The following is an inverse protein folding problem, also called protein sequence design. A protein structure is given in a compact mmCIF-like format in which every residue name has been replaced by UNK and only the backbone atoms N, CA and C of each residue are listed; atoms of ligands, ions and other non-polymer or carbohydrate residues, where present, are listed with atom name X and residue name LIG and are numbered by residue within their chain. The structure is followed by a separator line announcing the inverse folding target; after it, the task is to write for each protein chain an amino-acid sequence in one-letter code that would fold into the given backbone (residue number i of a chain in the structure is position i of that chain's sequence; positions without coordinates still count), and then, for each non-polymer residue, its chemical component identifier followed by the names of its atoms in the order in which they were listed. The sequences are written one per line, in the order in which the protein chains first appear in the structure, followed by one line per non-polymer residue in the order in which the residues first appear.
data_IF_696581738622
#
_entry.id   IF_696581738622
#
_cell.length_a   1.000
_cell.length_b   1.000
_cell.length_c   1.000
_cell.angle_alpha   90.00
_cell.angle_beta   90.00
_cell.angle_gamma   90.00
#
_symmetry.space_group_name_H-M   'P 1'
#
loop_
_entity.id
_entity.type
_entity.pdbx_description
1 polymer ?
#
# COMPACT_ATOMS: atom_id res chain seq x y z
N UNK A 1 -0.15 -4.29 25.60
CA UNK A 1 1.31 -4.47 24.62
C UNK A 1 1.09 -5.73 23.62
N UNK A 2 1.35 -5.39 22.23
CA UNK A 2 0.83 -6.30 21.39
C UNK A 2 1.91 -7.51 21.18
N UNK A 3 2.05 -8.67 21.41
CA UNK A 3 3.25 -9.70 21.23
C UNK A 3 4.38 -9.24 20.10
N UNK A 4 5.18 -9.65 20.07
CA UNK A 4 6.04 -9.40 18.68
C UNK A 4 5.63 -10.73 17.32
N UNK A 5 5.79 -10.20 16.62
CA UNK A 5 5.57 -11.40 15.35
C UNK A 5 6.77 -11.70 14.76
N UNK A 6 6.77 -13.31 15.35
CA UNK A 6 7.79 -14.15 15.34
C UNK A 6 7.93 -14.37 13.40
N UNK A 7 9.23 -14.01 12.63
CA UNK A 7 9.76 -14.30 11.47
C UNK A 7 11.08 -14.70 11.03
N UNK A 8 11.73 -15.37 12.31
CA UNK A 8 12.59 -16.13 11.93
C UNK A 8 12.57 -17.88 11.34
N UNK A 9 11.16 -18.28 11.37
CA UNK A 9 10.87 -19.27 10.45
C UNK A 9 11.16 -18.91 8.72
N UNK A 10 10.85 -17.47 8.96
CA UNK A 10 11.36 -17.14 6.75
C UNK A 10 12.96 -17.79 6.88
N UNK A 11 13.82 -17.65 7.10
CA UNK A 11 15.23 -18.14 7.22
C UNK A 11 15.08 -19.12 6.88
N UNK A 12 14.28 -19.96 7.69
CA UNK A 12 14.62 -21.95 7.54
C UNK A 12 15.18 -22.18 5.57
N UNK A 13 15.63 -23.32 5.85
CA UNK A 13 16.21 -23.81 4.95
C UNK A 13 15.30 -25.00 4.43
N UNK A 14 14.89 -25.64 5.52
CA UNK A 14 14.06 -27.10 5.59
C UNK A 14 12.29 -26.33 5.53
N UNK A 15 11.92 -26.59 4.00
CA UNK A 15 10.46 -25.68 3.76
C UNK A 15 9.54 -27.26 4.09
N UNK A 16 10.17 -28.52 4.60
CA UNK A 16 9.51 -29.37 5.31
C UNK A 16 8.95 -29.91 6.20
N UNK A 17 10.40 -29.16 6.96
CA UNK A 17 10.38 -29.15 8.41
C UNK A 17 9.09 -28.32 9.44
N UNK A 18 9.02 -28.29 10.29
CA UNK A 18 7.60 -27.60 11.13
C UNK A 18 7.72 -26.73 11.71
N UNK A 19 9.25 -26.43 11.52
CA UNK A 19 9.41 -24.84 11.88
C UNK A 19 8.83 -24.22 10.60
N UNK A 20 9.32 -24.53 9.71
CA UNK A 20 8.68 -23.63 8.60
C UNK A 20 7.28 -23.62 7.97
N UNK A 21 6.56 -24.89 8.49
CA UNK A 21 5.14 -25.10 8.32
C UNK A 21 4.53 -24.39 9.32
N UNK A 22 5.11 -24.13 11.05
CA UNK A 22 4.12 -23.62 11.70
C UNK A 22 4.19 -22.18 11.17
N UNK A 23 5.29 -21.47 11.06
CA UNK A 23 5.22 -19.80 10.87
C UNK A 23 4.42 -19.60 9.45
N UNK A 24 4.57 -20.59 8.78
CA UNK A 24 3.48 -20.49 7.24
C UNK A 24 2.22 -20.31 8.15
N UNK A 25 1.80 -21.33 9.03
CA UNK A 25 0.37 -21.47 9.43
C UNK A 25 0.41 -20.07 10.62
N UNK A 26 0.96 -19.49 10.97
CA UNK A 26 0.98 -18.40 11.67
C UNK A 26 0.74 -17.62 10.91
N UNK A 27 1.61 -17.49 9.84
CA UNK A 27 1.32 -16.44 8.98
C UNK A 27 0.08 -16.13 7.90
N UNK A 28 -0.21 -17.53 7.47
CA UNK A 28 -1.93 -17.29 6.78
C UNK A 28 -2.91 -16.94 8.10
N UNK A 29 -2.87 -17.17 9.75
CA UNK A 29 -3.27 -16.66 10.41
C UNK A 29 -3.56 -15.24 10.71
N UNK A 30 -2.35 -14.82 10.87
CA UNK A 30 -2.29 -13.06 11.05
C UNK A 30 -2.90 -12.74 9.82
N UNK A 31 -2.67 -13.13 8.64
CA UNK A 31 -3.24 -12.59 6.99
C UNK A 31 -4.58 -12.92 7.12
N UNK A 32 -4.97 -13.85 7.87
CA UNK A 32 -6.88 -14.01 7.74
C UNK A 32 -7.50 -12.87 8.56
N UNK A 33 -6.76 -12.89 9.80
CA UNK A 33 -7.46 -12.01 10.45
C UNK A 33 -7.59 -10.60 10.48
N UNK A 34 -6.32 -9.97 9.41
CA UNK A 34 -6.25 -8.74 9.27
C UNK A 34 -6.54 -8.49 7.70
N UNK A 35 -7.28 -9.73 6.97
CA UNK A 35 -7.51 -9.39 5.37
C UNK A 35 -8.79 -8.59 4.99
N UNK A 36 -9.31 -8.37 6.02
CA UNK A 36 -10.69 -7.28 6.09
C UNK A 36 -12.12 -8.03 5.35
N UNK A 37 -12.04 -9.56 5.90
CA UNK A 37 -13.12 -10.18 5.32
C UNK A 37 -12.78 -10.44 3.23
N UNK A 38 -11.73 -10.44 3.27
CA UNK A 38 -11.06 -10.64 1.88
C UNK A 38 -11.27 -12.22 2.22
N UNK A 39 -11.55 -12.94 0.97
CA UNK A 39 -11.42 -14.58 0.59
C UNK A 39 -10.23 -14.75 0.30
N UNK A 40 -9.44 -13.80 -0.46
CA UNK A 40 -8.29 -14.06 -0.94
C UNK A 40 -6.96 -13.40 -0.56
N UNK A 41 -6.01 -13.26 -0.61
CA UNK A 41 -4.63 -12.54 0.05
C UNK A 41 -3.58 -13.03 -1.18
N UNK A 42 -2.68 -11.33 -0.93
CA UNK A 42 -1.43 -11.55 -2.03
C UNK A 42 -0.83 -12.85 -1.16
N UNK A 43 0.32 -13.17 -2.27
CA UNK A 43 1.17 -14.60 -2.37
C UNK A 43 2.59 -14.07 -2.08
N UNK A 44 2.85 -14.49 -1.23
CA UNK A 44 4.38 -13.32 -0.84
C UNK A 44 5.58 -14.99 -1.29
N UNK A 45 5.09 -15.85 -1.91
CA UNK A 45 6.03 -17.06 -2.48
C UNK A 45 6.96 -16.30 -3.77
N UNK A 46 8.11 -17.07 -3.64
CA UNK A 46 9.29 -16.43 -4.21
C UNK A 46 8.83 -16.05 -5.73
N UNK A 47 7.68 -17.10 -6.67
CA UNK A 47 7.37 -16.65 -8.30
C UNK A 47 6.28 -15.57 -7.70
N UNK A 48 5.41 -15.58 -7.04
CA UNK A 48 4.19 -14.40 -6.91
C UNK A 48 4.64 -13.09 -6.43
N UNK A 49 5.55 -12.97 -5.25
CA UNK A 49 6.17 -12.12 -4.86
C UNK A 49 5.16 -10.59 -4.82
N UNK A 50 3.83 -10.82 -3.99
CA UNK A 50 2.87 -10.53 -3.50
C UNK A 50 2.13 -9.81 -5.10
N UNK A 51 2.30 -10.25 -6.21
CA UNK A 51 1.86 -9.91 -7.47
C UNK A 51 0.46 -10.37 -8.03
N UNK A 52 0.34 -11.77 -7.13
CA UNK A 52 -0.71 -12.62 -7.36
C UNK A 52 -1.68 -13.34 -6.10
N UNK A 53 -3.10 -13.00 -6.39
CA UNK A 53 -4.03 -13.19 -5.05
C UNK A 53 -4.21 -14.33 -5.18
N UNK A 54 -4.42 -15.18 -3.72
CA UNK A 54 -5.09 -16.74 -3.92
C UNK A 54 -5.67 -16.53 -2.79
N UNK A 55 -7.11 -18.06 -3.06
CA UNK A 55 -7.06 -18.11 -1.88
C UNK A 55 -6.24 -19.03 -0.71
N UNK A 56 -6.49 -18.80 0.79
CA UNK A 56 -5.23 -19.15 2.00
C UNK A 56 -4.98 -20.53 1.82
N UNK A 57 -5.34 -21.60 1.48
CA UNK A 57 -5.31 -23.29 0.97
C UNK A 57 -4.33 -22.83 -0.19
N UNK A 58 -4.34 -22.32 -1.52
CA UNK A 58 -3.15 -21.91 -2.07
C UNK A 58 -2.00 -21.38 -2.23
N UNK A 59 -2.19 -20.29 -1.62
CA UNK A 59 -1.18 -19.72 -0.46
C UNK A 59 -0.63 -20.30 -0.15
N UNK A 60 -0.81 -21.50 1.28
CA UNK A 60 -0.01 -22.55 2.00
C UNK A 60 0.62 -23.36 0.91
N UNK A 61 0.03 -23.78 -0.24
CA UNK A 61 0.94 -25.01 -0.97
C UNK A 61 2.23 -24.33 -1.53
N UNK A 62 1.55 -22.80 -2.26
CA UNK A 62 2.82 -22.32 -2.90
C UNK A 62 3.59 -21.18 -1.75
N UNK A 63 3.55 -21.21 -0.75
CA UNK A 63 4.95 -21.14 0.73
C UNK A 63 5.57 -22.53 0.88
N UNK A 64 5.03 -23.40 0.83
CA UNK A 64 5.82 -24.98 0.94
C UNK A 64 6.44 -24.77 -0.26
N UNK A 65 6.07 -25.61 -1.81
CA UNK A 65 6.66 -25.12 -2.78
C UNK A 65 7.67 -24.39 -3.29
N UNK A 66 7.31 -23.45 -3.38
CA UNK A 66 8.03 -22.33 -4.09
C UNK A 66 9.31 -21.00 -2.32
N UNK A 67 8.59 -21.62 -1.50
CA UNK A 67 9.42 -20.57 -0.46
C UNK A 67 8.94 -19.11 -0.80
N UNK A 68 8.88 -18.95 1.12
CA UNK A 68 8.45 -17.60 1.15
C UNK A 68 9.83 -16.05 0.45
N UNK A 69 9.16 -15.73 0.06
CA UNK A 69 10.27 -14.15 -0.15
C UNK A 69 10.89 -13.90 1.13
N UNK A 70 12.40 -13.91 1.70
CA UNK A 70 13.13 -13.58 2.74
C UNK A 70 13.12 -11.75 2.90
N UNK A 71 12.98 -11.00 2.14
CA UNK A 71 13.03 -9.63 1.20
C UNK A 71 11.60 -9.06 2.11
N UNK A 72 10.90 -9.73 2.06
CA UNK A 72 9.70 -8.52 2.37
C UNK A 72 9.64 -9.62 4.16
N UNK A 73 10.16 -8.48 4.62
CA UNK A 73 10.09 -8.74 6.18
C UNK A 73 9.20 -7.92 6.80
N UNK A 74 8.37 -6.94 6.22
CA UNK A 74 7.35 -6.18 6.60
C UNK A 74 5.80 -6.69 6.08
N UNK A 75 5.02 -7.27 6.64
CA UNK A 75 3.49 -7.72 5.79
C UNK A 75 2.39 -6.63 5.37
N UNK A 76 3.35 -5.39 5.12
CA UNK A 76 2.40 -4.21 4.91
C UNK A 76 0.81 -4.48 4.06
N UNK A 77 0.92 -5.31 3.55
CA UNK A 77 0.12 -5.86 2.48
C UNK A 77 -0.94 -6.79 3.16
N UNK A 78 -0.61 -7.26 4.51
CA UNK A 78 -1.00 -8.08 5.18
C UNK A 78 -1.61 -7.26 6.28
N UNK A 79 -1.57 -6.39 6.50
CA UNK A 79 -1.81 -5.57 8.24
C UNK A 79 -0.87 -5.27 8.90
N UNK A 80 0.22 -5.65 8.72
CA UNK A 80 1.01 -5.05 9.39
C UNK A 80 1.84 -3.64 9.83
N UNK A 81 1.63 -3.64 10.64
CA UNK A 81 2.28 -1.85 11.05
C UNK A 81 3.66 -1.57 11.28
N UNK A 82 4.10 -0.77 10.94
CA UNK A 82 6.02 -1.11 11.37
C UNK A 82 6.08 0.21 12.25
N UNK A 83 5.14 1.39 13.03
CA UNK A 83 4.99 1.87 14.01
C UNK A 83 4.54 1.58 15.32
N UNK A 84 4.47 0.19 15.09
CA UNK A 84 4.45 -0.43 16.54
C UNK A 84 5.65 -0.94 17.26
N UNK A 85 7.07 -1.15 16.65
CA UNK A 85 8.14 -0.75 17.50
C UNK A 85 8.20 0.21 18.16
N UNK A 86 9.12 -0.08 19.49
CA UNK A 86 9.96 1.27 20.17
C UNK A 86 11.11 1.62 19.37
N UNK A 87 10.53 2.96 18.62
CA UNK A 87 11.59 3.74 17.53
C UNK A 87 12.79 3.82 18.45
N UNK A 88 13.94 3.59 18.28
CA UNK A 88 15.35 3.60 18.13
C UNK A 88 15.44 4.23 16.50
N UNK A 89 15.39 5.87 17.11
CA UNK A 89 15.36 7.02 16.26
C UNK A 89 16.53 6.40 14.96
N UNK A 90 16.45 6.00 13.95
CA UNK A 90 17.53 6.28 13.38
C UNK A 90 17.79 7.42 12.88
N UNK A 91 19.27 8.42 13.64
CA UNK A 91 20.22 9.47 13.53
C UNK A 91 19.69 9.84 11.85
N UNK A 92 18.60 10.12 10.93
CA UNK A 92 19.14 10.73 9.68
C UNK A 92 19.33 11.34 9.49
N UNK A 93 20.99 11.35 9.31
CA UNK A 93 21.73 12.71 8.96
C UNK A 93 21.62 12.80 7.58
N UNK A 94 20.83 14.38 7.51
CA UNK A 94 20.47 14.85 6.09
C UNK A 94 21.28 15.01 4.97
N UNK A 95 21.96 13.92 4.29
CA UNK A 95 22.48 14.57 3.80
C UNK A 95 21.46 14.54 2.04
N UNK A 96 21.81 15.71 1.80
CA UNK A 96 20.45 16.59 0.86
C UNK A 96 21.43 15.68 -0.52
N UNK A 97 20.80 14.90 -1.01
CA UNK A 97 20.45 14.29 -2.44
C UNK A 97 19.98 14.81 -3.19
N UNK A 98 19.88 15.87 -3.95
CA UNK A 98 19.08 16.08 -5.07
C UNK A 98 18.36 15.42 -6.18
N UNK A 99 17.98 14.38 -5.39
CA UNK A 99 17.07 13.59 -6.38
C UNK A 99 15.86 13.85 -6.73
N UNK A 100 15.49 14.50 -7.53
CA UNK A 100 14.18 14.48 -7.94
C UNK A 100 12.67 13.44 -7.02
N UNK A 101 12.44 13.76 -5.79
CA UNK A 101 11.72 13.12 -5.24
C UNK A 101 10.53 13.00 -5.35
N UNK A 102 9.79 11.83 -5.83
CA UNK A 102 8.70 11.26 -5.67
C UNK A 102 8.15 11.48 -4.74
N UNK A 103 7.88 12.97 -3.98
CA UNK A 103 7.02 12.66 -3.08
C UNK A 103 5.42 12.00 -3.13
N UNK A 104 4.98 11.63 -1.99
CA UNK A 104 3.70 11.63 -1.66
C UNK A 104 2.46 12.22 -2.77
N UNK A 105 2.84 13.77 -2.95
CA UNK A 105 2.03 14.36 -3.32
C UNK A 105 1.77 14.04 -4.37
N UNK A 106 2.94 13.52 -5.47
CA UNK A 106 2.77 13.22 -6.70
C UNK A 106 1.96 11.79 -7.30
N UNK A 107 2.12 11.21 -5.90
CA UNK A 107 0.92 9.91 -6.38
C UNK A 107 -0.52 10.39 -6.12
N UNK A 108 -0.54 11.13 -5.17
CA UNK A 108 -2.52 11.35 -4.71
C UNK A 108 -2.21 12.82 -6.07
N UNK A 109 -1.99 13.46 -6.63
CA UNK A 109 -2.40 14.06 -8.16
C UNK A 109 -2.22 13.17 -9.03
N UNK A 110 -1.36 12.00 -9.24
CA UNK A 110 -2.01 11.11 -10.07
C UNK A 110 -2.85 10.42 -9.95
N UNK A 111 -3.45 9.79 -9.14
CA UNK A 111 -4.47 9.05 -8.59
C UNK A 111 -5.90 10.12 -8.74
N UNK A 112 -5.98 11.04 -8.51
CA UNK A 112 -6.94 11.70 -8.79
C UNK A 112 -7.21 12.89 -10.40
N UNK A 113 -6.37 12.14 -11.47
CA UNK A 113 -5.87 13.03 -12.65
C UNK A 113 -5.78 14.60 -12.61
N UNK A 114 -4.73 14.81 -11.93
CA UNK A 114 -4.49 16.30 -11.92
C UNK A 114 -3.29 16.86 -12.78
N UNK A 115 -2.45 15.59 -13.30
CA UNK A 115 -1.61 15.92 -14.21
C UNK A 115 -2.32 15.94 -15.73
N UNK A 116 -1.73 16.55 -16.70
CA UNK A 116 -2.26 16.91 -18.07
C UNK A 116 -1.70 15.44 -18.42
N UNK A 117 -2.49 14.89 -19.45
CA UNK A 117 -1.84 13.27 -19.40
C UNK A 117 -1.16 13.75 -20.96
N UNK A 118 0.44 13.16 -20.05
CA UNK A 118 1.09 13.02 -21.14
C UNK A 118 0.51 11.67 -21.90
N UNK A 119 0.07 11.67 -22.76
CA UNK A 119 -0.40 10.32 -23.61
C UNK A 119 0.38 9.42 -23.44
N UNK A 120 1.01 8.59 -22.84
CA UNK A 120 1.93 7.60 -23.28
C UNK A 120 1.26 7.12 -24.79
N UNK A 121 1.56 7.00 -25.55
CA UNK A 121 1.00 6.61 -26.63
C UNK A 121 1.50 4.94 -26.49
N UNK A 122 1.09 4.47 -26.56
CA UNK A 122 0.58 3.12 -26.26
C UNK A 122 -0.23 1.66 -27.04
N UNK A 123 0.68 2.18 -27.94
CA UNK A 123 1.07 1.73 -29.45
C UNK A 123 0.42 0.22 -29.14
N UNK A 124 -0.69 0.27 -30.50
CA UNK A 124 -1.63 -1.18 -29.78
C UNK A 124 -0.68 -2.14 -30.65
N UNK A 125 -0.12 -2.87 -29.36
CA UNK A 125 0.28 -4.18 -29.76
C UNK A 125 0.25 -5.52 -28.67
N UNK A 126 -0.97 -5.95 -28.08
CA UNK A 126 -1.19 -7.01 -28.04
C UNK A 126 -2.37 -7.47 -27.87
N UNK A 127 -2.59 -8.33 -29.02
CA UNK A 127 -3.47 -9.28 -29.07
C UNK A 127 -3.64 -10.56 -27.99
N UNK A 128 -4.73 -10.66 -27.03
CA UNK A 128 -4.46 -12.29 -26.45
C UNK A 128 -4.20 -11.90 -25.02
N UNK A 129 -4.98 -10.93 -23.51
CA UNK A 129 -5.39 -11.93 -22.55
C UNK A 129 -6.41 -11.77 -22.36
N UNK A 130 -7.52 -13.10 -22.08
CA UNK A 130 -8.87 -12.68 -22.29
C UNK A 130 -8.84 -13.04 -19.79
N UNK A 131 -8.20 -11.65 -19.47
CA UNK A 131 -8.32 -12.09 -17.96
C UNK A 131 -9.29 -10.84 -17.72
N UNK A 132 -10.73 -11.24 -16.62
CA UNK A 132 -11.90 -10.78 -16.65
C UNK A 132 -11.21 -8.96 -16.00
N UNK A 133 -11.09 -7.81 -16.65
CA UNK A 133 -10.55 -6.63 -16.78
C UNK A 133 -11.85 -6.04 -15.85
N UNK A 134 -11.84 -5.93 -14.38
CA UNK A 134 -12.60 -5.14 -13.96
C UNK A 134 -12.54 -3.80 -14.61
N UNK A 135 -13.43 -3.03 -15.58
CA UNK A 135 -12.83 -2.03 -16.14
C UNK A 135 -12.77 -1.13 -14.65
N UNK A 136 -11.45 -0.01 -15.05
CA UNK A 136 -10.91 1.00 -13.91
C UNK A 136 -11.79 1.88 -13.59
N UNK A 137 -11.71 1.91 -11.77
CA UNK A 137 -12.72 3.04 -11.23
C UNK A 137 -13.05 3.98 -11.92
N UNK A 138 -14.65 4.34 -12.55
CA UNK A 138 -14.91 5.07 -13.30
C UNK A 138 -14.61 6.15 -12.72
N UNK A 139 -13.61 7.28 -12.75
CA UNK A 139 -13.07 8.50 -12.42
C UNK A 139 -14.32 8.61 -12.72
N UNK A 140 -15.19 9.60 -11.25
CA UNK A 140 -16.36 10.89 -11.62
C UNK A 140 -15.42 12.17 -12.37
N UNK A 141 -16.41 12.11 -13.19
CA UNK A 141 -16.25 13.27 -14.38
C UNK A 141 -16.27 14.61 -13.38
N UNK A 142 -14.95 15.64 -13.80
CA UNK A 142 -14.64 16.40 -12.40
C UNK A 142 -14.10 16.45 -11.37
N UNK A 143 -13.69 14.53 -10.78
CA UNK A 143 -13.13 14.19 -9.81
C UNK A 143 -11.49 15.30 -9.44
N UNK A 144 -10.70 15.42 -10.53
CA UNK A 144 -9.57 15.98 -10.62
C UNK A 144 -9.96 17.44 -9.99
N UNK A 145 -10.62 18.23 -11.12
CA UNK A 145 -11.20 19.80 -10.69
C UNK A 145 -11.73 19.79 -9.40
N UNK A 146 -12.36 18.95 -8.30
CA UNK A 146 -12.59 19.27 -7.65
C UNK A 146 -11.63 18.92 -6.37
N UNK A 147 -10.98 17.86 -6.15
CA UNK A 147 -9.34 17.86 -5.30
C UNK A 147 -8.42 19.34 -5.90
N UNK A 148 -8.45 19.72 -7.41
CA UNK A 148 -7.69 21.11 -6.93
C UNK A 148 -8.43 22.11 -6.45
N UNK A 149 -9.55 22.19 -6.20
CA UNK A 149 -9.98 23.52 -5.64
C UNK A 149 -10.15 22.92 -4.18
N UNK A 150 -10.21 22.21 -3.67
CA UNK A 150 -9.98 21.77 -2.10
C UNK A 150 -8.37 21.87 -1.49
N UNK A 151 -7.38 21.31 -2.32
CA UNK A 151 -6.37 21.78 -1.85
C UNK A 151 -6.09 23.31 -1.86
N UNK A 152 -6.86 24.21 -2.83
CA UNK A 152 -6.21 25.33 -2.81
C UNK A 152 -7.02 26.12 -1.83
N UNK A 153 -8.16 25.79 -1.54
CA UNK A 153 -9.15 25.81 -0.16
C UNK A 153 -8.33 25.31 1.34
N UNK A 154 -7.45 24.42 1.27
CA UNK A 154 -6.53 24.05 2.22
C UNK A 154 -5.34 24.65 2.72
N UNK A 155 -4.58 25.67 1.33
CA UNK A 155 -3.74 26.28 1.66
C UNK A 155 -4.43 27.62 1.67
N UNK A 156 -5.64 28.02 1.57
CA UNK A 156 -6.09 29.54 1.42
C UNK A 156 -6.47 29.85 3.49
N UNK A 157 -5.84 31.01 3.83
CA UNK A 157 -6.36 31.52 5.41
C UNK A 157 -8.08 31.64 5.14
N UNK A 158 -8.64 31.34 6.39
CA UNK A 158 -10.19 31.63 6.26
C UNK A 158 -10.27 33.18 6.08
N UNK A 159 -9.62 33.93 6.36
CA UNK A 159 -9.63 35.50 6.63
C UNK A 159 -8.08 36.09 5.75
N UNK A 160 -7.84 37.06 5.26
CA UNK A 160 -6.53 37.31 4.70
C UNK A 160 -6.00 37.93 6.07
N UNK A 161 -6.65 38.35 6.97
CA UNK A 161 -5.65 38.71 8.14
C UNK A 161 -6.14 37.75 9.30
N UNK A 162 -6.08 36.79 9.13
CA UNK A 162 -6.20 35.29 10.04
C UNK A 162 -4.36 34.87 10.88
N UNK A 163 -4.61 34.88 11.44
CA UNK A 163 -3.32 34.49 12.53
C UNK A 163 -3.34 32.91 12.82
N UNK A 164 -4.60 32.66 13.26
CA UNK A 164 -4.77 31.18 13.16
C UNK A 164 -5.03 30.17 12.59
N UNK A 165 -4.26 29.21 12.47
CA UNK A 165 -3.89 28.07 11.13
C UNK A 165 -5.39 27.72 11.34
N UNK A 166 -6.27 28.34 10.77
CA UNK A 166 -7.75 28.07 10.41
C UNK A 166 -7.65 28.42 8.68
N UNK A 167 -7.78 27.39 7.92
CA UNK A 167 -7.72 27.39 6.48
C UNK A 167 -9.20 27.61 6.37
N UNK A 168 -10.05 27.46 5.18
CA UNK A 168 -10.92 27.97 4.38
C UNK A 168 -11.58 26.38 4.10
N UNK A 169 -10.87 25.54 3.72
CA UNK A 169 -11.19 24.14 3.73
C UNK A 169 -11.99 23.59 5.20
N UNK A 170 -10.52 23.79 6.05
CA UNK A 170 -11.16 23.12 7.75
C UNK A 170 -12.44 23.91 8.31
N UNK A 171 -12.22 25.05 7.75
CA UNK A 171 -14.09 25.58 8.73
C UNK A 171 -14.93 25.05 7.68
N UNK A 172 -15.22 24.73 6.46
CA UNK A 172 -16.37 24.29 5.57
C UNK A 172 -16.42 22.85 6.53
N UNK A 173 -15.32 22.11 6.63
CA UNK A 173 -15.25 20.50 6.94
C UNK A 173 -16.02 20.65 8.28
N UNK A 174 -15.67 21.92 9.38
CA UNK A 174 -15.67 21.74 10.80
C UNK A 174 -17.69 22.49 10.80
N UNK A 175 -18.36 22.43 9.72
CA UNK A 175 -19.48 23.10 9.39
C UNK A 175 -20.41 21.93 8.63
N UNK A 176 -19.60 20.86 8.62
CA UNK A 176 -20.60 19.80 8.12
C UNK A 176 -20.27 18.16 8.89
N UNK A 177 -19.84 18.54 9.95
CA UNK A 177 -19.30 17.52 10.67
C UNK A 177 -20.43 17.83 12.25
#
# INVERSE_FOLDING_TARGET
MSRPIQKEWMNELDRLGDVYKQGVADFIQFATVNNCGSTTCPCLCRECRNGKSFVFGTIFRHLIRYGMDKNYRVWVLHGENPCTDPVVEPVIEEENNEAEGLGMGNFVDASYGVHEVVACDLNEDEENHMGDFEPPPVLEPDLGKRYNEYKKMAEQKLYPSCEAPVTTLSAIVDLHN
#
